data_IF_872054180160
#
_entry.id   IF_872054180160
#
_cell.length_a   1.000
_cell.length_b   1.000
_cell.length_c   1.000
_cell.angle_alpha   90.00
_cell.angle_beta   90.00
_cell.angle_gamma   90.00
#
_symmetry.space_group_name_H-M   'P 1'
#
loop_
_entity.id
_entity.type
_entity.pdbx_description
1 polymer ?
#
# COMPACT_ATOMS: atom_id res chain seq x y z
N UNK A 1 -27.95 13.03 -15.40
CA UNK A 1 -26.38 13.60 -14.38
C UNK A 1 -25.58 11.94 -14.54
N UNK A 2 -25.11 12.15 -15.26
CA UNK A 2 -23.95 10.66 -15.27
C UNK A 2 -23.46 11.07 -13.45
N UNK A 3 -23.90 10.08 -12.07
CA UNK A 3 -23.02 10.36 -10.67
C UNK A 3 -21.73 10.42 -10.84
N UNK A 4 -20.83 11.79 -10.90
CA UNK A 4 -19.44 11.59 -10.98
C UNK A 4 -19.04 10.97 -9.66
N UNK A 5 -18.26 9.59 -10.20
CA UNK A 5 -17.38 8.39 -9.09
C UNK A 5 -16.22 9.19 -8.66
N UNK A 6 -15.93 9.97 -7.46
CA UNK A 6 -14.68 10.00 -6.74
C UNK A 6 -14.25 8.24 -6.24
N UNK A 7 -13.18 8.35 -7.03
CA UNK A 7 -12.26 7.09 -6.87
C UNK A 7 -11.08 7.37 -6.16
N UNK A 8 -10.31 6.66 -4.89
CA UNK A 8 -9.00 6.99 -4.43
C UNK A 8 -8.13 5.99 -5.80
N UNK A 9 -7.03 6.73 -6.13
CA UNK A 9 -5.94 5.91 -6.90
C UNK A 9 -5.27 4.92 -5.91
N UNK A 10 -5.32 3.69 -6.49
CA UNK A 10 -4.90 2.46 -5.72
C UNK A 10 -2.99 2.46 -5.47
N UNK A 11 -2.42 3.10 -6.49
CA UNK A 11 -0.85 3.54 -6.17
C UNK A 11 -0.51 4.30 -5.47
N UNK A 12 -0.92 5.11 -5.43
CA UNK A 12 -0.52 6.72 -4.78
C UNK A 12 -1.86 7.38 -3.27
N UNK A 13 -2.90 7.09 -3.37
CA UNK A 13 -3.52 7.33 -2.97
C UNK A 13 -4.36 8.75 -3.38
N UNK A 14 -3.95 9.28 -4.46
CA UNK A 14 -5.09 10.35 -4.88
C UNK A 14 -5.72 10.14 -5.16
N UNK A 15 -7.07 11.13 -4.53
CA UNK A 15 -8.56 10.85 -4.71
C UNK A 15 -8.54 11.84 -5.64
N UNK A 16 -9.19 11.23 -7.07
CA UNK A 16 -9.62 11.54 -8.56
C UNK A 16 -10.75 11.44 -8.65
N UNK A 17 -11.57 11.95 -10.09
CA UNK A 17 -12.24 11.28 -11.00
C UNK A 17 -12.11 10.15 -11.39
N UNK A 18 -13.07 9.24 -11.88
CA UNK A 18 -12.94 8.09 -12.83
C UNK A 18 -12.60 8.60 -14.03
N UNK A 19 -10.96 7.64 -14.06
CA UNK A 19 -10.01 8.31 -15.10
C UNK A 19 -9.20 7.30 -15.14
N UNK A 20 -8.50 6.82 -17.03
CA UNK A 20 -8.13 5.61 -16.72
C UNK A 20 -6.38 5.71 -16.24
N UNK A 21 -5.90 6.84 -15.94
CA UNK A 21 -4.35 6.93 -15.64
C UNK A 21 -4.78 8.07 -14.50
N UNK A 22 -3.33 8.26 -13.66
CA UNK A 22 -3.66 8.86 -12.05
C UNK A 22 -3.19 10.15 -12.75
N UNK A 23 -3.37 11.36 -12.31
CA UNK A 23 -2.83 12.71 -12.45
C UNK A 23 -1.89 13.04 -11.71
N UNK A 24 -1.84 12.48 -10.07
CA UNK A 24 -0.44 12.43 -9.44
C UNK A 24 0.52 11.82 -9.60
N UNK A 25 0.39 10.74 -9.85
CA UNK A 25 1.65 9.42 -9.93
C UNK A 25 1.43 9.31 -11.60
N UNK A 26 0.92 9.55 -12.60
CA UNK A 26 0.76 8.99 -13.83
C UNK A 26 0.72 7.76 -13.90
N UNK A 27 0.81 6.66 -12.95
CA UNK A 27 0.01 5.47 -12.91
C UNK A 27 -1.30 5.00 -13.82
N UNK A 28 -0.97 4.16 -14.80
CA UNK A 28 -2.00 3.26 -15.22
C UNK A 28 -2.83 2.79 -14.52
N UNK A 29 -4.35 2.66 -14.49
CA UNK A 29 -5.29 2.21 -13.80
C UNK A 29 -5.46 0.85 -13.99
N UNK A 30 -5.00 0.04 -15.18
CA UNK A 30 -5.09 -1.17 -15.89
C UNK A 30 -4.79 -2.37 -14.72
N UNK A 31 -5.47 -3.40 -15.29
CA UNK A 31 -5.25 -4.63 -14.75
C UNK A 31 -3.72 -4.70 -14.19
N UNK A 32 -2.83 -4.42 -15.21
CA UNK A 32 -1.58 -4.19 -15.00
C UNK A 32 -0.52 -4.02 -14.41
N UNK A 33 -1.06 -2.56 -13.95
CA UNK A 33 -0.61 -1.61 -13.36
C UNK A 33 -0.93 -2.17 -11.91
N UNK A 34 -2.43 -2.39 -11.68
CA UNK A 34 -2.59 -3.39 -10.50
C UNK A 34 -1.84 -3.87 -9.66
N UNK A 35 -1.66 -5.44 -10.49
CA UNK A 35 -0.94 -6.80 -9.89
C UNK A 35 0.49 -6.18 -10.17
N UNK A 36 1.07 -5.14 -10.29
CA UNK A 36 2.20 -4.56 -10.46
C UNK A 36 2.28 -4.19 -9.14
N UNK A 37 1.39 -3.49 -8.25
CA UNK A 37 1.35 -2.48 -7.55
C UNK A 37 1.02 -3.48 -5.93
N UNK A 38 0.42 -4.87 -5.93
CA UNK A 38 0.10 -5.83 -5.48
C UNK A 38 1.10 -6.29 -4.85
N UNK A 39 2.68 -7.10 -5.60
CA UNK A 39 3.37 -7.66 -5.97
C UNK A 39 4.41 -6.42 -4.44
N UNK A 40 3.71 -5.19 -4.17
CA UNK A 40 4.50 -4.87 -3.11
C UNK A 40 4.69 -5.06 -1.32
N UNK A 41 5.00 -5.76 -0.67
CA UNK A 41 5.09 -6.54 0.72
C UNK A 41 4.94 -4.85 1.48
N UNK A 42 4.54 -4.65 2.19
CA UNK A 42 4.84 -3.35 3.30
C UNK A 42 3.62 -3.66 4.60
N UNK A 43 4.38 -3.11 5.33
CA UNK A 43 3.24 -3.01 6.97
C UNK A 43 1.84 -1.86 6.34
N UNK A 44 1.45 -1.69 7.24
CA UNK A 44 0.13 -1.16 7.36
C UNK A 44 0.39 0.54 7.20
N UNK A 45 -0.57 1.35 5.81
CA UNK A 45 0.10 2.89 6.13
C UNK A 45 -1.35 3.37 6.16
N UNK A 46 -1.46 4.89 6.74
CA UNK A 46 -2.52 5.38 6.67
C UNK A 46 -1.64 6.27 5.73
N UNK A 47 -2.73 7.39 4.83
CA UNK A 47 -2.48 8.52 3.91
C UNK A 47 -2.42 9.53 4.74
N UNK A 48 -1.61 10.45 4.99
CA UNK A 48 -1.70 11.81 5.68
C UNK A 48 -0.23 12.46 4.66
N UNK A 49 -1.30 13.71 4.35
CA UNK A 49 -0.81 14.85 3.05
C UNK A 49 0.72 15.74 4.01
N UNK A 50 0.19 15.78 5.01
CA UNK A 50 1.48 16.19 5.46
C UNK A 50 2.78 15.50 6.29
N UNK A 51 2.22 14.29 6.41
CA UNK A 51 3.20 13.55 6.64
C UNK A 51 3.46 12.28 5.46
N UNK A 52 3.71 12.32 3.93
CA UNK A 52 3.71 11.40 2.98
C UNK A 52 5.18 10.50 3.45
N UNK A 53 5.88 10.47 3.74
CA UNK A 53 6.66 9.36 3.94
C UNK A 53 7.16 8.72 5.74
N UNK A 54 5.58 8.69 6.11
CA UNK A 54 5.45 8.35 7.71
C UNK A 54 5.62 6.97 7.16
N UNK A 55 6.95 6.44 8.43
CA UNK A 55 6.74 4.70 8.57
C UNK A 55 5.51 3.79 8.78
N UNK A 56 5.39 3.07 8.08
CA UNK A 56 4.70 2.07 8.32
C UNK A 56 4.38 1.69 9.38
N UNK A 57 3.13 0.71 10.34
CA UNK A 57 3.09 0.77 11.43
C UNK A 57 2.21 -0.71 11.14
N UNK A 58 2.21 -1.67 12.85
CA UNK A 58 1.49 -2.75 12.67
C UNK A 58 0.22 -2.41 12.64
N UNK A 59 -0.58 -3.80 12.07
CA UNK A 59 -2.08 -3.60 12.22
C UNK A 59 -2.73 -3.24 14.15
N UNK A 60 -1.65 -3.69 15.36
CA UNK A 60 -2.28 -2.69 16.54
C UNK A 60 -2.09 -1.43 16.85
N UNK A 61 -1.11 -1.05 16.59
CA UNK A 61 -1.12 0.53 16.38
C UNK A 61 -2.03 1.31 15.62
N UNK A 62 -2.44 0.89 14.15
CA UNK A 62 -3.46 1.04 13.30
C UNK A 62 -4.83 1.34 14.37
N UNK A 63 -5.41 -0.37 14.88
CA UNK A 63 -6.45 -0.38 15.89
C UNK A 63 -6.16 0.41 16.83
N UNK A 64 -5.35 1.26 17.33
CA UNK A 64 -5.21 2.38 18.22
C UNK A 64 -5.67 3.66 17.79
N UNK A 65 -5.08 3.95 16.70
CA UNK A 65 -5.37 5.27 15.95
C UNK A 65 -6.80 5.24 15.48
N UNK A 66 -7.53 4.37 15.10
CA UNK A 66 -8.91 4.12 15.14
C UNK A 66 -9.97 4.28 16.02
N UNK A 67 -9.33 3.62 17.42
CA UNK A 67 -9.75 4.03 18.69
C UNK A 67 -9.62 5.54 19.52
N UNK A 68 -8.48 6.01 19.08
CA UNK A 68 -8.32 7.55 18.98
C UNK A 68 -8.67 8.31 17.88
N UNK A 69 -9.72 7.73 17.17
CA UNK A 69 -10.54 8.85 16.21
C UNK A 69 -9.43 9.19 15.26
N UNK A 70 -8.62 8.93 15.07
CA UNK A 70 -7.27 9.36 14.12
C UNK A 70 -7.73 8.61 12.52
N UNK A 71 -8.52 7.93 12.75
CA UNK A 71 -9.11 6.99 11.50
C UNK A 71 -10.58 7.39 11.33
N UNK A 72 -10.42 8.01 9.90
CA UNK A 72 -12.23 7.83 9.74
C UNK A 72 -12.68 7.10 8.45
N UNK A 73 -13.64 7.09 8.84
CA UNK A 73 -14.33 6.00 7.27
C UNK A 73 -13.90 6.31 5.95
N UNK A 74 -13.81 7.38 5.48
CA UNK A 74 -13.29 7.93 4.25
C UNK A 74 -11.61 8.07 4.64
N UNK A 75 -11.04 8.04 5.25
CA UNK A 75 -9.09 7.73 5.67
C UNK A 75 -9.02 6.37 4.15
N UNK A 76 -7.53 6.88 3.70
CA UNK A 76 -7.44 5.86 2.93
C UNK A 76 -6.19 5.08 3.97
N UNK A 77 -6.43 3.75 3.64
CA UNK A 77 -5.14 2.56 4.38
C UNK A 77 -4.99 1.65 3.29
N UNK A 78 -3.52 1.40 3.26
CA UNK A 78 -2.87 0.75 2.39
C UNK A 78 -2.37 -0.74 3.75
N UNK A 79 -2.39 -1.53 2.94
CA UNK A 79 -1.92 -2.72 4.58
C UNK A 79 -1.58 -4.36 3.40
N UNK A 80 -1.28 -5.54 3.94
CA UNK A 80 -1.43 -6.47 3.90
C UNK A 80 -2.86 -7.47 3.56
N UNK A 81 -4.23 -6.63 3.66
CA UNK A 81 -5.61 -7.08 3.63
C UNK A 81 -6.30 -6.55 2.43
N UNK A 82 -5.18 -5.02 2.07
CA UNK A 82 -6.04 -4.57 0.85
C UNK A 82 -5.07 -4.70 -0.15
N UNK A 83 -4.18 -6.16 -0.24
CA UNK A 83 -3.11 -6.26 -1.57
C UNK A 83 -2.27 -5.35 -1.65
N UNK A 84 -1.83 -4.62 -0.36
CA UNK A 84 -1.02 -3.27 -0.30
C UNK A 84 -1.35 -2.20 -1.61
N UNK A 85 -2.66 -2.38 -1.97
CA UNK A 85 -2.96 -1.08 -2.83
C UNK A 85 -3.80 0.07 -1.37
N UNK A 86 -3.95 0.96 -1.94
CA UNK A 86 -4.88 2.50 -1.34
C UNK A 86 -6.37 2.07 -1.42
N UNK A 87 -6.73 1.92 -0.06
CA UNK A 87 -8.63 1.79 -0.09
C UNK A 87 -9.01 2.64 0.99
N UNK A 88 -10.24 2.97 0.76
CA UNK A 88 -11.14 3.64 1.86
C UNK A 88 -11.43 3.00 3.21
N UNK A 89 -11.08 3.40 4.49
CA UNK A 89 -11.32 2.78 5.55
C UNK A 89 -12.33 1.52 5.75
N UNK A 90 -13.00 2.55 5.43
CA UNK A 90 -14.73 1.60 5.24
C UNK A 90 -14.81 -0.09 4.51
N UNK A 91 -14.26 -0.06 3.70
CA UNK A 91 -14.12 -0.83 2.36
C UNK A 91 -12.87 -2.02 3.17
N UNK A 92 -11.68 -1.65 3.85
CA UNK A 92 -10.94 -2.61 4.63
C UNK A 92 -10.81 -3.93 5.16
N UNK A 93 -11.02 -5.13 4.65
CA UNK A 93 -11.18 -6.21 5.60
C UNK A 93 -10.09 -6.34 6.80
N UNK A 94 -10.79 -6.35 8.09
CA UNK A 94 -10.03 -6.41 9.07
C UNK A 94 -10.05 -5.00 10.26
N UNK A 95 -10.20 -3.89 9.08
CA UNK A 95 -10.53 -2.47 10.14
C UNK A 95 -12.33 -1.92 9.75
N UNK A 96 -12.63 -2.40 8.87
CA UNK A 96 -14.19 -1.77 8.44
C UNK A 96 -14.93 -1.79 9.65
N UNK A 97 -14.99 -2.87 10.34
CA UNK A 97 -16.09 -3.37 11.80
C UNK A 97 -15.45 -2.32 13.20
N UNK A 98 -13.94 -2.50 13.12
CA UNK A 98 -13.93 -1.22 13.99
C UNK A 98 -14.21 0.48 13.82
N UNK A 99 -14.76 0.62 12.08
CA UNK A 99 -15.35 1.81 12.24
C UNK A 99 -17.20 1.87 11.94
N UNK A 100 -17.37 0.46 12.32
CA UNK A 100 -18.90 0.28 12.78
C UNK A 100 -19.57 -0.26 11.43
N UNK A 101 -18.73 -0.61 10.12
CA UNK A 101 -19.40 -0.68 8.96
C UNK A 101 -18.92 -2.12 8.42
N UNK A 102 -19.49 -3.15 7.48
CA UNK A 102 -19.17 -3.96 6.59
C UNK A 102 -18.75 -3.72 5.48
N UNK A 103 -17.17 -4.26 5.61
CA UNK A 103 -16.47 -4.29 4.22
C UNK A 103 -16.99 -4.60 3.06
N UNK A 104 -18.01 -5.62 2.87
CA UNK A 104 -18.30 -6.22 1.71
C UNK A 104 -19.84 -5.45 1.70
N UNK A 105 -20.78 -5.47 2.31
CA UNK A 105 -22.41 -5.10 1.94
C UNK A 105 -22.22 -3.27 3.12
N UNK A 106 -21.52 -2.30 3.46
CA UNK A 106 -20.97 -1.41 3.83
C UNK A 106 -23.04 -0.82 5.30
N UNK A 107 -23.03 -1.93 5.69
CA UNK A 107 -24.26 -2.14 6.48
C UNK A 107 -23.88 -1.65 7.85
N UNK A 108 -24.40 -1.07 8.53
CA UNK A 108 -24.01 -0.97 10.02
C UNK A 108 -23.42 -2.15 11.03
N UNK A 109 -22.46 -2.15 11.38
CA UNK A 109 -21.58 -3.09 12.57
C UNK A 109 -21.19 -2.82 13.55
N UNK A 110 -21.31 -3.92 14.42
CA UNK A 110 -20.56 -3.38 15.87
C UNK A 110 -19.33 -3.62 16.15
N UNK A 111 -18.77 -2.90 16.75
CA UNK A 111 -17.03 -3.05 16.34
C UNK A 111 -16.57 -4.48 17.32
N UNK A 112 -17.64 -5.03 18.22
CA UNK A 112 -16.82 -6.09 19.37
C UNK A 112 -17.69 -7.34 18.18
N UNK A 113 -18.28 -7.19 17.02
CA UNK A 113 -18.96 -8.39 16.52
C UNK A 113 -18.10 -9.01 15.81
N UNK A 114 -18.44 -10.46 15.38
CA UNK A 114 -16.88 -11.33 14.97
C UNK A 114 -17.49 -11.31 13.68
N UNK A 115 -18.44 -11.18 13.11
CA UNK A 115 -19.21 -11.64 12.11
C UNK A 115 -20.22 -10.25 11.89
N UNK A 116 -20.41 -10.33 10.22
CA UNK A 116 -21.53 -9.59 9.79
C UNK A 116 -22.93 -10.26 9.47
N UNK A 117 -24.43 -9.26 10.92
CA UNK A 117 -25.17 -9.88 10.63
C UNK A 117 -26.20 -10.30 9.34
N UNK A 118 -26.09 -9.58 8.27
CA UNK A 118 -26.49 -9.09 7.10
C UNK A 118 -25.50 -9.85 5.79
N UNK A 119 -24.76 -10.17 5.68
CA UNK A 119 -23.70 -10.79 4.74
C UNK A 119 -22.80 -11.92 5.43
N UNK A 120 -22.88 -12.44 6.56
CA UNK A 120 -22.37 -13.53 7.18
C UNK A 120 -20.76 -13.45 7.02
N UNK A 121 -19.98 -12.48 6.66
CA UNK A 121 -18.67 -12.20 6.35
C UNK A 121 -18.07 -11.81 8.14
N UNK A 122 -17.35 -13.17 8.48
CA UNK A 122 -16.50 -13.16 9.31
C UNK A 122 -15.49 -11.95 9.41
N UNK A 123 -15.35 -11.31 10.34
CA UNK A 123 -14.04 -10.29 11.16
C UNK A 123 -13.07 -10.73 11.21
N UNK A 124 -11.83 -11.11 10.39
CA UNK A 124 -10.17 -11.68 10.99
C UNK A 124 -9.88 -10.09 12.03
N UNK A 125 -9.05 -10.63 13.40
CA UNK A 125 -8.21 -9.78 13.60
C UNK A 125 -6.95 -10.24 12.80
N UNK A 126 -7.11 -9.72 12.21
CA UNK A 126 -5.44 -9.32 11.10
C UNK A 126 -4.33 -8.87 12.08
N UNK A 127 -3.40 -9.95 12.81
CA UNK A 127 -2.39 -9.34 13.31
C UNK A 127 -1.68 -10.01 12.67
N UNK A 128 -0.30 -8.75 12.09
CA UNK A 128 1.05 -9.00 11.76
C UNK A 128 0.95 -10.40 12.32
N UNK A 129 2.41 -11.30 11.55
CA UNK A 129 2.85 -12.00 11.79
C UNK A 129 3.69 -11.57 12.30
N UNK A 130 4.22 -11.39 13.61
CA UNK A 130 5.19 -10.50 14.01
C UNK A 130 6.76 -10.90 14.21
N UNK A 131 7.04 -12.25 13.59
CA UNK A 131 8.54 -12.59 13.63
C UNK A 131 8.30 -13.52 12.06
N UNK A 132 7.95 -13.24 11.03
CA UNK A 132 8.01 -13.83 9.57
C UNK A 132 8.13 -15.49 10.05
N UNK A 133 7.27 -16.01 10.63
CA UNK A 133 7.55 -17.38 10.59
C UNK A 133 8.83 -17.70 11.88
N UNK A 134 9.57 -17.35 12.14
CA UNK A 134 10.95 -17.69 13.35
C UNK A 134 11.32 -17.55 14.19
N UNK A 135 9.80 -17.13 15.39
CA UNK A 135 9.50 -17.60 16.73
C UNK A 135 9.48 -19.66 16.68
N UNK A 136 10.11 -20.11 17.56
CA UNK A 136 10.64 -21.23 18.06
C UNK A 136 9.28 -21.93 18.66
N UNK A 137 8.29 -20.97 19.49
CA UNK A 137 7.81 -20.92 19.95
C UNK A 137 6.31 -21.27 19.38
N UNK A 138 5.29 -22.57 19.99
CA UNK A 138 4.29 -22.57 19.47
C UNK A 138 3.01 -21.22 19.83
N UNK A 139 2.42 -21.07 18.52
CA UNK A 139 1.76 -19.66 18.51
C UNK A 139 0.55 -19.20 20.03
N UNK A 140 0.81 -18.76 20.50
CA UNK A 140 0.16 -18.20 21.93
C UNK A 140 -1.01 -18.68 21.13
N UNK A 141 -2.05 -19.39 22.22
CA UNK A 141 -3.44 -20.09 21.94
C UNK A 141 -4.26 -18.89 22.52
N UNK A 142 -4.37 -17.77 21.51
CA UNK A 142 -5.33 -16.60 21.82
C UNK A 142 -6.71 -17.08 20.78
N UNK A 143 -7.36 -16.91 22.34
CA UNK A 143 -8.75 -17.47 22.12
C UNK A 143 -9.99 -17.10 20.77
N UNK A 144 -9.13 -15.36 20.33
CA UNK A 144 -9.53 -14.83 19.43
C UNK A 144 -9.12 -15.89 17.86
N UNK A 145 -10.07 -16.43 17.03
CA UNK A 145 -9.81 -16.67 15.60
C UNK A 145 -9.29 -16.08 14.61
N UNK A 146 -7.95 -15.18 15.07
CA UNK A 146 -7.32 -14.16 14.04
C UNK A 146 -7.58 -15.10 12.97
N UNK A 147 -7.68 -14.89 11.75
CA UNK A 147 -7.51 -15.60 10.17
C UNK A 147 -6.37 -14.69 9.95
N UNK A 148 -5.09 -15.13 9.40
CA UNK A 148 -3.50 -14.85 8.70
C UNK A 148 -4.17 -14.19 7.70
N UNK A 149 -3.64 -12.71 7.14
CA UNK A 149 -4.02 -12.42 5.92
C UNK A 149 -3.07 -13.46 4.89
N UNK A 150 -2.81 -14.24 4.71
CA UNK A 150 -2.07 -15.07 3.94
C UNK A 150 -3.33 -16.93 4.23
N UNK A 151 -4.26 -16.61 4.92
CA UNK A 151 -4.67 -18.44 5.25
C UNK A 151 -6.46 -18.29 5.16
N UNK A 152 -6.56 -16.99 4.71
CA UNK A 152 -8.34 -17.59 3.80
C UNK A 152 -8.54 -18.24 2.76
N UNK A 153 -7.19 -18.12 1.85
CA UNK A 153 -7.41 -18.98 0.63
C UNK A 153 -7.71 -20.89 0.38
N UNK A 154 -8.92 -20.92 1.05
CA UNK A 154 -9.53 -22.34 0.91
C UNK A 154 -9.88 -22.23 -1.18
N UNK A 155 -10.25 -20.88 -1.49
CA UNK A 155 -10.14 -20.18 -2.86
C UNK A 155 -9.26 -20.71 -3.29
N UNK A 156 -8.21 -21.07 -3.29
CA UNK A 156 -7.31 -21.62 -4.08
C UNK A 156 -7.56 -23.14 -4.37
N UNK A 157 -7.66 -23.75 -3.81
CA UNK A 157 -7.92 -25.03 -4.10
C UNK A 157 -9.37 -24.96 -4.97
N UNK A 158 -10.19 -24.29 -5.15
CA UNK A 158 -10.83 -24.37 -6.45
C UNK A 158 -10.60 -23.84 -7.26
N UNK A 159 -9.71 -23.28 -7.28
CA UNK A 159 -9.29 -23.50 -8.94
C UNK A 159 -8.66 -24.75 -9.37
N UNK A 160 -9.71 -25.37 -10.18
CA UNK A 160 -9.22 -26.97 -11.01
C UNK A 160 -8.20 -25.82 -11.96
N UNK A 161 -6.94 -25.86 -11.59
CA UNK A 161 -5.37 -25.78 -12.50
C UNK A 161 -4.67 -27.12 -12.08
N UNK A 162 -4.43 -28.15 -13.08
CA UNK A 162 -3.59 -29.13 -12.96
C UNK A 162 -2.70 -28.69 -12.69
N UNK A 163 -1.68 -29.39 -11.38
CA UNK A 163 -0.38 -28.93 -10.72
C UNK A 163 0.49 -28.91 -12.15
N UNK A 164 1.20 -28.14 -11.85
CA UNK A 164 2.40 -27.69 -13.07
C UNK A 164 3.39 -28.66 -12.73
N UNK A 165 4.01 -29.29 -12.99
CA UNK A 165 5.14 -30.44 -12.46
C UNK A 165 6.39 -29.17 -12.47
N UNK A 166 6.97 -29.26 -11.85
CA UNK A 166 8.48 -28.72 -11.01
C UNK A 166 9.25 -29.52 -11.98
N UNK A 167 10.06 -28.83 -13.31
CA UNK A 167 11.37 -29.46 -13.28
C UNK A 167 12.11 -30.01 -12.78
N UNK A 168 12.23 -31.45 -12.90
CA UNK A 168 13.73 -31.46 -11.61
C UNK A 168 15.02 -30.62 -11.62
N UNK A 169 15.84 -30.13 -11.12
CA UNK A 169 16.87 -29.43 -10.73
C UNK A 169 18.06 -30.44 -11.71
N UNK A 170 18.93 -30.17 -12.44
CA UNK A 170 20.12 -31.27 -12.67
C UNK A 170 20.75 -30.04 -12.09
N UNK A 171 22.32 -31.03 -11.70
CA UNK A 171 23.62 -30.55 -10.92
C UNK A 171 23.86 -29.40 -12.33
N UNK A 172 24.44 -28.34 -11.72
CA UNK A 172 25.69 -27.55 -11.65
C UNK A 172 25.99 -27.54 -12.96
N UNK A 173 26.11 -26.08 -13.78
CA UNK A 173 27.06 -25.38 -14.65
C UNK A 173 27.82 -23.90 -13.59
N UNK A 174 28.70 -23.92 -14.21
CA UNK A 174 29.33 -22.76 -13.32
C UNK A 174 28.99 -20.87 -13.48
N UNK A 175 28.86 -20.74 -12.52
CA UNK A 175 28.14 -19.11 -11.87
C UNK A 175 28.96 -18.25 -12.87
N UNK A 176 28.05 -17.27 -13.78
CA UNK A 176 29.25 -16.46 -14.46
C UNK A 176 29.14 -15.55 -13.48
N UNK A 177 30.33 -14.48 -12.87
CA UNK A 177 30.19 -13.65 -11.89
C UNK A 177 29.92 -12.60 -12.80
N UNK A 178 28.55 -11.53 -12.01
CA UNK A 178 27.89 -10.39 -12.31
C UNK A 178 28.26 -9.53 -11.00
N UNK A 179 28.98 -8.87 -11.14
CA UNK A 179 30.01 -7.76 -10.53
C UNK A 179 29.44 -7.53 -9.28
N UNK A 180 30.35 -7.64 -8.32
CA UNK A 180 29.94 -7.09 -6.90
C UNK A 180 29.88 -5.60 -6.68
N UNK A 181 28.43 -5.00 -6.89
CA UNK A 181 28.00 -3.68 -6.69
C UNK A 181 27.64 -3.30 -5.30
N UNK A 182 28.71 -3.10 -4.34
CA UNK A 182 28.48 -3.12 -3.02
C UNK A 182 26.92 -2.71 -2.51
N UNK A 183 25.85 -3.60 -2.13
CA UNK A 183 25.04 -3.72 -1.62
C UNK A 183 24.87 -3.46 0.45
N UNK A 184 25.30 -2.71 0.19
CA UNK A 184 25.51 -2.08 2.34
C UNK A 184 24.27 -0.93 2.09
N UNK A 185 22.50 -1.03 1.90
CA UNK A 185 21.70 -0.69 2.18
C UNK A 185 20.36 -1.11 1.85
N UNK A 186 18.96 -0.77 3.22
CA UNK A 186 18.14 -1.26 3.05
C UNK A 186 16.98 -0.76 2.09
N UNK A 187 17.29 -1.80 1.51
CA UNK A 187 15.72 -1.18 -0.16
C UNK A 187 15.92 -2.59 -0.85
N UNK A 188 14.71 -2.80 -1.68
CA UNK A 188 14.49 -3.65 -2.58
C UNK A 188 15.09 -2.70 -3.67
N UNK A 189 15.91 -3.12 -5.41
CA UNK A 189 15.85 -2.26 -6.25
C UNK A 189 15.09 -1.94 -7.22
N UNK A 190 13.95 -2.04 -6.92
CA UNK A 190 12.90 -1.30 -7.10
C UNK A 190 12.43 -0.11 -6.43
N UNK A 191 12.78 -0.01 -5.22
CA UNK A 191 12.73 1.48 -4.30
C UNK A 191 13.46 2.15 -4.37
N UNK A 192 14.93 1.77 -4.76
CA UNK A 192 15.94 2.65 -5.49
C UNK A 192 15.88 3.16 -6.87
N UNK A 193 15.11 2.45 -7.48
CA UNK A 193 15.01 3.28 -8.91
C UNK A 193 13.53 4.07 -9.12
N UNK A 194 13.09 4.31 -7.81
CA UNK A 194 11.78 4.97 -7.33
C UNK A 194 12.47 6.19 -6.89
N UNK A 195 13.48 6.22 -5.67
CA UNK A 195 13.68 6.71 -5.41
C UNK A 195 14.68 8.12 -5.68
N UNK A 196 15.78 7.61 -7.16
CA UNK A 196 16.19 8.15 -7.87
C UNK A 196 15.45 8.70 -8.70
N UNK A 197 14.26 8.77 -9.26
CA UNK A 197 13.52 9.36 -9.98
C UNK A 197 12.72 10.70 -9.27
N UNK A 198 12.25 10.29 -8.57
CA UNK A 198 11.90 11.31 -7.22
C UNK A 198 12.93 12.52 -6.76
N UNK A 199 13.84 11.83 -6.39
CA UNK A 199 15.16 13.10 -6.06
C UNK A 199 15.55 13.99 -7.49
N UNK A 200 15.95 12.95 -8.96
CA UNK A 200 16.36 13.24 -10.32
C UNK A 200 14.65 14.81 -10.84
N UNK A 201 13.62 14.50 -9.80
CA UNK A 201 12.64 15.38 -9.87
C UNK A 201 12.65 16.93 -9.57
N UNK A 202 12.73 16.54 -8.04
CA UNK A 202 13.62 17.72 -6.64
C UNK A 202 14.57 18.27 -7.50
N UNK A 203 15.37 17.61 -8.00
CA UNK A 203 16.40 18.37 -8.64
C UNK A 203 16.28 19.59 -9.78
N UNK A 204 15.35 18.58 -10.57
CA UNK A 204 14.61 19.64 -11.66
C UNK A 204 13.75 20.99 -10.95
N UNK A 205 13.37 20.54 -10.08
CA UNK A 205 12.53 22.04 -9.52
C UNK A 205 13.20 23.21 -8.60
N UNK A 206 14.69 22.81 -8.34
CA UNK A 206 15.49 23.16 -7.58
C UNK A 206 16.34 24.06 -8.45
N UNK A 207 16.42 23.86 -9.50
CA UNK A 207 17.16 23.88 -10.40
C UNK A 207 16.55 25.21 -11.70
N UNK A 208 14.82 25.13 -11.49
CA UNK A 208 13.91 25.49 -12.33
C UNK A 208 13.94 27.25 -11.31
N UNK A 209 13.95 27.08 -10.20
CA UNK A 209 13.52 27.95 -9.47
C UNK A 209 14.67 28.82 -9.08
N UNK A 210 16.05 27.66 -8.97
CA UNK A 210 17.07 29.01 -8.94
C UNK A 210 17.26 29.71 -10.13
N UNK A 211 16.96 29.24 -11.45
CA UNK A 211 16.99 29.39 -12.69
C UNK A 211 15.51 31.25 -12.67
N UNK A 212 15.20 30.67 -12.45
CA UNK A 212 13.81 32.06 -12.36
C UNK A 212 14.54 33.08 -11.44
N UNK A 213 14.58 32.51 -10.39
CA UNK A 213 15.46 33.71 -9.43
C UNK A 213 16.60 34.61 -10.38
N UNK A 214 17.80 33.78 -10.66
CA UNK A 214 18.37 34.91 -11.27
C UNK A 214 18.08 35.47 -12.66
N UNK A 215 17.24 35.11 -13.16
CA UNK A 215 16.37 35.73 -14.17
C UNK A 215 15.65 37.01 -14.00
N UNK A 216 15.14 36.29 -12.64
CA UNK A 216 14.22 38.25 -12.24
C UNK A 216 15.15 39.14 -11.85
N UNK A 217 16.49 38.46 -10.80
CA UNK A 217 18.01 39.60 -10.60
C UNK A 217 18.08 40.10 -11.87
N UNK A 218 18.66 39.69 -12.90
CA UNK A 218 18.99 40.25 -13.87
C UNK A 218 17.40 40.95 -14.52
N UNK A 219 17.02 40.98 -14.55
CA UNK A 219 16.12 42.21 -14.87
C UNK A 219 15.53 43.28 -14.22
N UNK A 220 15.62 43.00 -12.71
CA UNK A 220 15.45 43.84 -11.74
C UNK A 220 17.11 44.74 -12.07
N UNK A 221 17.69 44.39 -12.21
CA UNK A 221 19.33 44.81 -12.48
C UNK A 221 19.49 45.99 -13.49
N UNK A 222 18.88 45.21 -14.84
CA UNK A 222 18.88 46.24 -16.13
C UNK A 222 17.65 47.42 -16.06
N UNK A 223 16.76 46.79 -15.38
CA UNK A 223 15.70 48.00 -15.06
C UNK A 223 15.84 49.17 -14.23
N UNK A 224 17.25 48.63 -13.36
CA UNK A 224 17.23 50.02 -12.62
C UNK A 224 18.90 50.60 -13.11
N UNK A 225 19.57 50.08 -14.23
CA UNK A 225 20.36 50.83 -14.84
C UNK A 225 19.75 51.30 -16.33
N UNK A 226 18.27 51.59 -16.36
CA UNK A 226 17.86 52.05 -17.24
C UNK A 226 17.64 53.81 -17.40
#
# INVERSE_FOLDING_TARGET
>A
MAKQRILACPLCGETQYEQSVCKQCGGKLDPDGLLLAESSFGPWYLRDEENPFAPGMTYDLLVHKVREENVHRFSLVRGPTTRQLWIVAKRVPGIAHLLGRCHKCDEHVDPTSLSCPSCEVTFGGYRDRDSLGLEEAPPKKVTTTGVSSFLGDTAIFDTCSEPMKLPEKSPETPRREEGEGNISGPGSPAFRVLQRSIESSKRKNRILMVALGVVSLILILVLMNR
#
